data_IF_152825501171
#
_entry.id   IF_152825501171
#
_cell.length_a   1.000
_cell.length_b   1.000
_cell.length_c   1.000
_cell.angle_alpha   90.00
_cell.angle_beta   90.00
_cell.angle_gamma   90.00
#
_symmetry.space_group_name_H-M   'P 1'
#
loop_
_entity.id
_entity.type
_entity.pdbx_description
1 polymer ?
#
# COMPACT_ATOMS: atom_id res chain seq x y z
N UNK A 1 -0.15 -12.75 -4.81
CA UNK A 1 -0.74 -12.17 -5.82
C UNK A 1 -2.15 -13.15 -5.87
N UNK A 2 -2.94 -12.08 -5.90
CA UNK A 2 -4.03 -12.78 -6.13
C UNK A 2 -4.19 -13.78 -7.28
N UNK A 3 -3.90 -13.36 -8.45
CA UNK A 3 -4.36 -14.77 -9.34
C UNK A 3 -3.22 -15.65 -9.31
N UNK A 4 -2.42 -15.56 -8.15
CA UNK A 4 -1.44 -17.06 -8.04
C UNK A 4 -2.74 -17.58 -7.10
N UNK A 5 -2.89 -17.09 -6.11
CA UNK A 5 -3.96 -18.22 -4.95
C UNK A 5 -5.28 -18.36 -5.93
N UNK A 6 -5.59 -18.02 -6.97
CA UNK A 6 -6.73 -18.49 -7.53
C UNK A 6 -6.41 -19.71 -8.88
N UNK A 7 -4.70 -19.87 -8.48
CA UNK A 7 -4.53 -21.01 -9.13
C UNK A 7 -4.37 -22.06 -8.34
N UNK A 8 -4.22 -22.46 -7.02
CA UNK A 8 -3.81 -23.04 -6.25
C UNK A 8 -5.51 -24.69 -6.17
N UNK A 9 -5.11 -25.52 -6.79
CA UNK A 9 -5.60 -26.70 -6.80
C UNK A 9 -5.61 -27.66 -5.45
N UNK A 10 -6.56 -28.32 -5.51
CA UNK A 10 -6.87 -29.74 -4.55
C UNK A 10 -6.14 -30.84 -4.76
N UNK A 11 -5.09 -31.28 -4.67
CA UNK A 11 -4.31 -32.36 -4.72
C UNK A 11 -5.35 -33.66 -5.02
N UNK A 12 -6.48 -32.94 -4.70
CA UNK A 12 -7.40 -34.80 -4.99
C UNK A 12 -8.42 -34.73 -6.18
N UNK A 13 -8.97 -33.60 -6.45
CA UNK A 13 -9.84 -32.86 -6.90
C UNK A 13 -9.45 -32.03 -8.38
N UNK A 14 -8.61 -31.42 -8.62
CA UNK A 14 -8.22 -30.31 -9.52
C UNK A 14 -8.73 -29.45 -9.37
N UNK A 15 -9.71 -29.20 -8.40
CA UNK A 15 -10.28 -27.73 -8.35
C UNK A 15 -9.50 -27.22 -7.94
N UNK A 16 -9.88 -25.38 -8.19
CA UNK A 16 -9.41 -24.60 -7.54
C UNK A 16 -9.40 -24.15 -5.71
N UNK A 17 -8.81 -24.41 -5.07
CA UNK A 17 -8.90 -23.94 -3.87
C UNK A 17 -9.92 -22.56 -3.52
N UNK A 18 -10.67 -22.83 -3.05
CA UNK A 18 -11.47 -21.97 -2.78
C UNK A 18 -11.45 -21.02 -1.43
N UNK A 19 -10.74 -20.37 -1.22
CA UNK A 19 -10.37 -19.34 0.36
C UNK A 19 -11.58 -19.76 1.31
N UNK A 20 -11.30 -19.65 2.52
CA UNK A 20 -12.43 -19.83 3.80
C UNK A 20 -13.35 -18.57 3.23
N UNK A 21 -14.74 -18.91 3.99
CA UNK A 21 -16.02 -17.64 3.87
C UNK A 21 -15.32 -16.41 4.52
N UNK A 22 -14.45 -16.27 5.53
CA UNK A 22 -14.14 -15.42 6.10
C UNK A 22 -12.94 -14.81 5.70
N UNK A 23 -12.11 -15.52 4.58
CA UNK A 23 -11.14 -14.90 3.94
C UNK A 23 -11.45 -13.79 2.66
N UNK A 24 -12.71 -14.84 2.36
CA UNK A 24 -13.61 -14.29 0.97
C UNK A 24 -14.08 -12.59 0.88
N UNK A 25 -14.69 -12.80 2.04
CA UNK A 25 -15.60 -11.59 2.52
C UNK A 25 -14.71 -10.20 3.01
N UNK A 26 -13.28 -10.67 2.76
CA UNK A 26 -12.50 -9.59 3.16
C UNK A 26 -12.22 -9.06 1.88
N UNK A 27 -12.49 -7.38 2.38
CA UNK A 27 -12.04 -6.41 0.85
C UNK A 27 -10.59 -6.16 0.79
N UNK A 28 -10.38 -6.72 -0.66
CA UNK A 28 -8.69 -6.75 -0.73
C UNK A 28 -8.88 -5.66 -1.71
N UNK A 29 -7.55 -5.04 -1.10
CA UNK A 29 -7.16 -4.03 -1.92
C UNK A 29 -5.49 -4.21 -2.58
N UNK A 30 -5.53 -3.83 -3.68
CA UNK A 30 -4.16 -4.49 -4.60
C UNK A 30 -3.26 -2.75 -4.82
N UNK A 31 -2.11 -3.41 -4.46
CA UNK A 31 -1.14 -2.00 -4.74
C UNK A 31 0.16 -2.22 -5.46
N UNK A 32 0.50 -1.46 -6.07
CA UNK A 32 1.84 -1.79 -6.62
C UNK A 32 2.80 -1.22 -5.73
N UNK A 33 2.67 -0.57 -4.84
CA UNK A 33 3.60 -0.14 -3.65
C UNK A 33 4.31 -0.86 -2.75
N UNK A 34 3.40 -2.08 -2.99
CA UNK A 34 4.75 -2.95 -1.92
C UNK A 34 5.73 -3.96 -2.88
N UNK A 35 6.44 -3.69 -2.49
CA UNK A 35 8.17 -4.22 -3.01
C UNK A 35 7.77 -6.01 -3.29
N UNK A 36 8.37 -6.51 -4.16
CA UNK A 36 8.13 -7.11 -4.68
C UNK A 36 9.82 -8.25 -4.93
N UNK A 37 10.68 -6.94 -4.18
CA UNK A 37 11.82 -7.60 -4.55
C UNK A 37 12.65 -7.96 -3.19
N UNK A 38 11.63 -8.29 -2.20
CA UNK A 38 11.64 -8.73 -0.66
C UNK A 38 12.79 -9.85 -0.85
N UNK A 39 13.19 -10.59 0.65
CA UNK A 39 14.01 -11.84 0.76
C UNK A 39 14.92 -11.77 0.41
N UNK A 40 16.01 -13.27 1.05
CA UNK A 40 16.99 -13.47 0.51
C UNK A 40 17.23 -13.53 -1.12
N UNK A 41 16.50 -13.99 -1.67
CA UNK A 41 16.46 -14.04 -3.10
C UNK A 41 15.97 -12.90 -4.09
N UNK A 42 15.79 -11.93 -3.35
CA UNK A 42 15.18 -10.68 -4.58
C UNK A 42 14.08 -10.89 -5.16
N UNK A 43 13.09 -11.77 -4.80
CA UNK A 43 11.33 -12.21 -5.60
C UNK A 43 10.36 -12.73 -4.79
N UNK A 44 10.74 -12.26 -3.22
CA UNK A 44 9.56 -11.93 -2.39
C UNK A 44 8.62 -10.73 -2.32
N UNK A 45 7.40 -10.98 -2.15
CA UNK A 45 6.42 -10.06 -2.33
C UNK A 45 5.85 -9.94 -0.41
N UNK A 46 5.24 -9.06 -0.03
CA UNK A 46 4.37 -8.96 1.11
C UNK A 46 2.88 -9.06 1.09
N UNK A 47 2.24 -9.25 2.24
CA UNK A 47 0.39 -8.93 2.19
C UNK A 47 0.18 -8.87 3.21
N UNK A 48 -0.97 -7.63 3.76
CA UNK A 48 -1.31 -7.49 4.89
C UNK A 48 -2.56 -7.32 4.88
N UNK A 49 -3.09 -7.96 5.85
CA UNK A 49 -4.18 -8.20 6.80
C UNK A 49 -4.52 -7.31 8.00
N UNK A 50 -5.57 -6.54 8.24
CA UNK A 50 -5.42 -5.40 9.06
C UNK A 50 -6.90 -4.94 9.58
N UNK A 51 -6.85 -4.95 10.49
CA UNK A 51 -8.45 -4.13 11.00
C UNK A 51 -8.38 -2.43 10.61
N UNK A 52 -8.96 -2.07 10.12
CA UNK A 52 -8.94 -0.88 9.14
C UNK A 52 -9.21 0.33 10.35
N UNK A 53 -10.03 -0.18 11.50
CA UNK A 53 -10.49 0.75 12.74
C UNK A 53 -9.43 0.79 13.65
N UNK A 54 -8.61 0.30 13.66
CA UNK A 54 -6.81 0.33 14.44
C UNK A 54 -6.06 1.01 13.28
N UNK A 55 -6.16 1.57 12.52
CA UNK A 55 -5.68 2.49 11.94
C UNK A 55 -5.97 4.13 11.38
N UNK A 56 -5.15 5.14 12.07
CA UNK A 56 -5.63 6.33 12.21
C UNK A 56 -4.75 6.73 11.34
N UNK A 57 -5.55 8.15 10.89
CA UNK A 57 -4.97 8.74 9.60
C UNK A 57 -5.00 10.37 10.28
N UNK A 58 -3.82 11.22 10.70
CA UNK A 58 -4.04 12.33 11.01
C UNK A 58 -3.74 13.34 10.28
N UNK A 59 -4.29 14.00 9.95
CA UNK A 59 -4.64 15.05 8.76
C UNK A 59 -4.64 16.29 9.98
N UNK A 60 -3.14 17.30 9.54
CA UNK A 60 -3.06 18.64 10.32
C UNK A 60 -3.38 19.38 8.56
N UNK A 61 -4.27 20.09 9.01
CA UNK A 61 -4.80 21.28 8.07
C UNK A 61 -4.96 21.01 6.44
N UNK A 62 -6.01 21.87 5.72
CA UNK A 62 -5.98 21.60 4.30
C UNK A 62 -4.27 21.69 3.63
N UNK A 63 -4.42 20.99 2.57
CA UNK A 63 -3.30 20.91 1.75
C UNK A 63 -3.01 22.75 1.24
N UNK A 64 -1.56 23.21 1.80
CA UNK A 64 -1.46 24.42 1.27
C UNK A 64 -0.85 24.37 0.09
N UNK A 65 -1.32 25.25 -0.59
CA UNK A 65 -0.50 25.47 -2.65
C UNK A 65 -0.39 27.02 -2.50
N UNK A 66 1.07 27.54 -2.66
CA UNK A 66 1.52 28.47 -3.02
C UNK A 66 2.66 28.10 -4.07
N UNK A 67 2.29 29.55 -4.71
CA UNK A 67 2.98 29.74 -6.54
C UNK A 67 4.53 31.75 -5.88
N UNK A 68 5.10 30.82 -6.39
CA UNK A 68 6.03 32.12 -6.76
C UNK A 68 6.89 32.56 -8.20
N UNK A 69 7.15 33.31 -8.37
CA UNK A 69 8.28 33.92 -9.78
C UNK A 69 9.30 34.08 -9.09
N UNK A 70 9.96 34.18 -8.42
CA UNK A 70 11.08 35.06 -7.13
C UNK A 70 11.99 33.67 -7.12
N UNK A 71 11.28 32.70 -6.82
CA UNK A 71 12.07 31.49 -6.10
C UNK A 71 13.36 31.15 -7.24
N UNK A 72 14.82 31.52 -6.59
CA UNK A 72 16.13 30.77 -7.06
C UNK A 72 16.25 31.29 -8.36
N UNK A 73 16.17 30.74 -9.55
CA UNK A 73 16.48 30.57 -11.10
C UNK A 73 15.04 31.29 -11.78
N UNK A 74 13.77 31.29 -10.85
CA UNK A 74 12.58 31.02 -11.53
C UNK A 74 12.65 32.49 -12.24
N UNK A 75 12.84 33.63 -11.98
CA UNK A 75 12.92 34.65 -12.24
C UNK A 75 13.93 34.70 -13.42
N UNK A 76 14.58 34.84 -13.53
CA UNK A 76 15.90 34.40 -15.12
C UNK A 76 15.46 33.60 -15.75
N UNK A 77 14.45 32.68 -15.67
CA UNK A 77 14.16 31.45 -16.47
C UNK A 77 12.51 31.43 -16.68
N UNK A 78 11.87 32.62 -16.22
CA UNK A 78 10.21 32.97 -16.37
C UNK A 78 9.97 31.93 -16.38
N UNK A 79 9.78 31.11 -14.85
CA UNK A 79 8.98 29.95 -14.56
C UNK A 79 8.20 30.31 -13.61
N UNK A 80 7.51 29.85 -13.21
CA UNK A 80 6.47 29.67 -12.33
C UNK A 80 7.09 28.43 -11.33
N UNK A 81 6.80 28.56 -10.38
CA UNK A 81 6.97 27.04 -9.05
C UNK A 81 6.11 27.34 -8.17
N UNK A 82 5.33 26.20 -8.47
CA UNK A 82 4.45 25.98 -7.26
C UNK A 82 4.87 24.80 -6.42
N UNK A 83 4.24 25.10 -4.76
CA UNK A 83 4.98 24.54 -3.97
C UNK A 83 3.50 23.88 -3.52
N UNK A 84 2.68 22.50 -3.16
CA UNK A 84 2.17 21.71 -2.48
C UNK A 84 2.67 21.33 -0.79
N UNK A 85 2.03 21.81 0.22
CA UNK A 85 2.53 21.14 1.65
C UNK A 85 0.99 20.73 1.86
N UNK A 86 1.19 18.96 2.53
CA UNK A 86 0.23 18.29 2.96
C UNK A 86 0.67 17.80 4.10
N UNK A 87 0.18 18.00 5.37
CA UNK A 87 0.81 17.46 6.30
C UNK A 87 -0.03 15.73 6.91
N UNK A 88 0.56 14.88 6.51
CA UNK A 88 -0.19 13.45 7.04
C UNK A 88 0.32 12.59 7.63
N UNK A 89 -0.01 12.09 8.91
CA UNK A 89 0.32 10.81 8.99
C UNK A 89 -0.37 9.90 9.85
N UNK A 90 0.03 8.57 10.40
CA UNK A 90 -0.96 7.72 10.12
C UNK A 90 -0.32 7.01 11.51
N UNK A 91 -0.74 6.49 12.21
CA UNK A 91 -0.55 6.17 13.53
C UNK A 91 -1.56 4.27 13.72
N UNK A 92 -0.83 3.50 14.60
CA UNK A 92 -1.72 2.13 14.41
C UNK A 92 -1.74 2.16 16.13
N UNK A 93 -3.32 1.77 16.27
CA UNK A 93 -3.51 2.01 17.86
C UNK A 93 -3.17 0.52 18.52
N UNK A 94 -3.21 -0.60 18.08
CA UNK A 94 -3.34 -2.20 18.26
C UNK A 94 -2.33 -2.48 16.93
N UNK A 95 -1.07 -2.62 17.56
CA UNK A 95 -0.14 -3.46 16.39
C UNK A 95 -0.46 -5.05 16.41
N UNK A 96 -1.29 -5.65 17.04
CA UNK A 96 -1.80 -6.62 17.12
C UNK A 96 -2.83 -6.98 15.89
N UNK A 97 -3.49 -5.88 15.56
CA UNK A 97 -4.82 -5.82 14.76
C UNK A 97 -4.13 -6.09 13.55
N UNK A 98 -2.85 -5.67 12.92
CA UNK A 98 -2.16 -6.00 12.02
C UNK A 98 -1.30 -7.08 11.86
N UNK A 99 -1.47 -7.86 10.73
CA UNK A 99 -0.78 -8.67 10.51
C UNK A 99 -0.01 -9.00 9.25
N UNK A 100 1.18 -9.18 9.07
CA UNK A 100 2.31 -9.02 7.92
C UNK A 100 2.69 -10.61 7.57
N UNK A 101 1.92 -10.91 6.65
CA UNK A 101 2.88 -11.86 5.69
C UNK A 101 3.67 -11.98 4.69
N UNK A 102 4.81 -12.53 4.64
CA UNK A 102 5.88 -12.10 3.91
C UNK A 102 6.51 -13.57 3.16
N UNK A 103 7.30 -13.49 2.49
CA UNK A 103 7.65 -14.88 2.02
C UNK A 103 6.99 -15.00 0.85
N UNK A 104 5.72 -14.27 0.01
CA UNK A 104 4.95 -14.64 -1.13
C UNK A 104 5.86 -14.64 -2.39
N UNK A 105 6.00 -15.35 -2.80
CA UNK A 105 6.55 -15.59 -4.63
C UNK A 105 5.68 -16.00 -5.43
N UNK A 106 6.20 -15.16 -6.54
CA UNK A 106 5.16 -15.09 -7.63
C UNK A 106 5.57 -16.25 -8.37
#
# INVERSE_FOLDING_TARGET
>A
DAATLSKLTGSTTQEYLQPPREVAAMRRLVSNNISRTQGGGGNESSAFVLDGRELLVGVRGAPEISTTTDASDAFTKHQLWIKCVWRIDFAVTRPSAIVRLSGITA
#
